data_IF_720479096597
#
_entry.id   IF_720479096597
#
_cell.length_a   1.000
_cell.length_b   1.000
_cell.length_c   1.000
_cell.angle_alpha   90.00
_cell.angle_beta   90.00
_cell.angle_gamma   90.00
#
_symmetry.space_group_name_H-M   'P 1'
#
loop_
_entity.id
_entity.type
_entity.pdbx_description
1 polymer ?
#
# COMPACT_ATOMS: atom_id res chain seq x y z
N UNK A 1 62.69 -0.62 -13.30
CA UNK A 1 61.44 -0.37 -13.86
C UNK A 1 60.27 0.47 -12.88
N UNK A 2 60.01 1.45 -12.61
CA UNK A 2 59.48 2.34 -11.44
C UNK A 2 58.35 2.89 -12.09
N UNK A 3 57.20 2.45 -12.13
CA UNK A 3 55.97 2.84 -12.83
C UNK A 3 55.52 4.22 -11.84
N UNK A 4 55.11 5.27 -12.63
CA UNK A 4 54.72 6.68 -11.60
C UNK A 4 54.03 6.05 -11.51
N UNK A 5 53.88 6.97 -9.91
CA UNK A 5 52.95 7.29 -8.79
C UNK A 5 51.73 8.12 -9.22
N UNK A 6 52.01 8.50 -10.36
CA UNK A 6 50.26 9.64 -11.09
C UNK A 6 49.45 8.46 -11.40
N UNK A 7 49.80 7.38 -12.20
CA UNK A 7 48.94 6.22 -12.76
C UNK A 7 48.34 5.46 -11.42
N UNK A 8 48.84 5.38 -10.55
CA UNK A 8 47.98 4.14 -9.15
C UNK A 8 47.39 5.21 -8.31
N UNK A 9 48.04 6.74 -8.33
CA UNK A 9 46.62 7.47 -7.79
C UNK A 9 45.26 7.83 -8.06
N UNK A 10 45.32 8.15 -10.06
CA UNK A 10 44.36 8.15 -10.73
C UNK A 10 43.38 6.59 -10.84
N UNK A 11 44.00 5.72 -10.82
CA UNK A 11 43.70 4.38 -10.93
C UNK A 11 42.81 4.37 -9.32
N UNK A 12 43.13 4.54 -8.55
CA UNK A 12 42.68 4.44 -7.51
C UNK A 12 41.65 5.72 -6.97
N UNK A 13 41.66 6.56 -7.66
CA UNK A 13 40.60 7.78 -7.77
C UNK A 13 39.30 7.24 -8.74
N UNK A 14 40.31 6.70 -9.72
CA UNK A 14 38.68 5.97 -10.29
C UNK A 14 37.76 4.74 -9.71
N UNK A 15 38.44 3.78 -9.17
CA UNK A 15 37.73 3.04 -8.17
C UNK A 15 37.20 3.40 -7.25
N UNK A 16 37.53 4.24 -6.49
CA UNK A 16 36.71 5.01 -5.25
C UNK A 16 35.50 5.60 -5.52
N UNK A 17 35.85 6.32 -7.33
CA UNK A 17 34.23 6.88 -8.08
C UNK A 17 33.28 5.83 -8.54
N UNK A 18 33.93 4.64 -8.69
CA UNK A 18 32.70 3.54 -9.35
C UNK A 18 32.59 2.86 -7.83
N UNK A 19 32.72 2.94 -6.87
CA UNK A 19 32.41 2.29 -5.78
C UNK A 19 31.87 2.96 -4.94
N UNK A 20 31.91 4.38 -5.13
CA UNK A 20 30.77 5.27 -4.57
C UNK A 20 29.62 5.57 -5.30
N UNK A 21 29.61 5.03 -6.65
CA UNK A 21 28.32 4.87 -7.55
C UNK A 21 27.77 4.12 -7.39
N UNK A 22 28.23 2.88 -7.25
CA UNK A 22 27.76 1.10 -6.58
C UNK A 22 27.16 1.38 -5.27
N UNK A 23 27.47 2.39 -4.19
CA UNK A 23 26.96 2.00 -3.31
C UNK A 23 25.58 2.99 -2.90
N UNK A 24 25.47 4.35 -4.09
CA UNK A 24 24.48 5.18 -4.16
C UNK A 24 23.53 4.46 -4.87
N UNK A 25 23.65 3.34 -6.12
CA UNK A 25 22.69 2.95 -7.02
C UNK A 25 22.27 1.70 -6.06
N UNK A 26 22.98 1.33 -5.13
CA UNK A 26 22.71 0.09 -4.18
C UNK A 26 21.49 0.77 -3.10
N UNK A 27 21.51 1.64 -2.81
CA UNK A 27 20.89 2.55 -2.00
C UNK A 27 19.71 3.03 -2.33
N UNK A 28 19.40 3.12 -3.66
CA UNK A 28 18.67 4.00 -4.17
C UNK A 28 17.32 2.64 -4.92
N UNK A 29 17.82 1.29 -5.15
CA UNK A 29 17.26 0.18 -5.56
C UNK A 29 16.53 -0.66 -3.91
N UNK A 30 17.44 -0.09 -2.81
CA UNK A 30 16.77 -0.75 -1.48
C UNK A 30 15.27 0.32 -0.98
N UNK A 31 15.80 1.37 -1.42
CA UNK A 31 14.49 2.62 -1.49
C UNK A 31 13.28 2.37 -2.46
N UNK A 32 13.82 2.00 -3.46
CA UNK A 32 12.37 1.42 -4.41
C UNK A 32 11.53 0.13 -4.08
N UNK A 33 12.53 -0.60 -3.72
CA UNK A 33 11.87 -2.16 -3.15
C UNK A 33 10.81 -1.88 -1.92
N UNK A 34 11.38 -0.93 -0.99
CA UNK A 34 11.02 -0.44 0.01
C UNK A 34 9.28 -0.29 0.04
N UNK A 35 9.09 0.89 -1.17
CA UNK A 35 8.22 1.90 -1.59
C UNK A 35 7.43 1.19 -2.77
N UNK A 36 7.75 -0.14 -3.07
CA UNK A 36 7.26 -1.11 -3.90
C UNK A 36 6.26 -1.88 -2.77
N UNK A 37 7.16 -2.39 -1.92
CA UNK A 37 6.32 -3.25 -0.95
C UNK A 37 5.42 -2.52 -0.03
N UNK A 38 6.02 -0.85 0.08
CA UNK A 38 4.46 -0.40 0.96
C UNK A 38 3.77 -0.33 -0.06
N UNK A 39 3.36 0.01 -1.46
CA UNK A 39 2.45 0.23 -2.10
C UNK A 39 1.54 -1.46 -2.42
N UNK A 40 2.56 -2.26 -2.22
CA UNK A 40 1.67 -3.45 -2.27
C UNK A 40 0.72 -4.08 -0.97
N UNK A 41 1.40 -3.70 0.10
CA UNK A 41 0.73 -3.57 1.42
C UNK A 41 -0.74 -2.92 1.41
N UNK A 42 -0.83 -1.68 0.23
CA UNK A 42 -1.51 -0.60 0.58
C UNK A 42 -3.21 -1.41 -0.47
N UNK A 43 -2.72 -2.98 -1.35
CA UNK A 43 -3.31 -2.82 -2.42
C UNK A 43 -4.28 -4.05 -1.74
N UNK A 44 -5.55 -3.91 -1.01
CA UNK A 44 -6.87 -4.32 -0.93
C UNK A 44 -7.12 -5.18 -1.92
N UNK A 45 -6.85 -6.42 -2.07
CA UNK A 45 -7.65 -7.47 -3.04
C UNK A 45 -9.22 -7.51 -3.01
N UNK A 46 -9.63 -8.07 -3.97
CA UNK A 46 -11.27 -7.89 -3.77
C UNK A 46 -11.60 -9.24 -2.95
N UNK A 47 -10.81 -10.63 -2.69
CA UNK A 47 -11.23 -11.66 -2.10
C UNK A 47 -10.83 -10.71 -0.45
N UNK A 48 -9.80 -9.90 -0.02
CA UNK A 48 -9.79 -9.33 1.49
C UNK A 48 -10.92 -8.84 1.70
N UNK A 49 -11.47 -7.90 1.08
CA UNK A 49 -12.71 -7.00 0.80
C UNK A 49 -13.53 -8.34 1.34
N UNK A 50 -14.19 -9.15 0.63
CA UNK A 50 -14.97 -10.23 0.41
C UNK A 50 -15.01 -10.91 1.75
N UNK A 51 -13.81 -11.22 1.98
CA UNK A 51 -13.56 -11.56 3.50
C UNK A 51 -13.70 -11.00 4.81
N UNK A 52 -13.55 -9.64 4.66
CA UNK A 52 -13.41 -8.99 5.88
C UNK A 52 -15.05 -8.33 6.04
N UNK A 53 -15.96 -8.67 4.76
CA UNK A 53 -17.44 -8.37 4.60
C UNK A 53 -18.30 -9.66 5.57
N UNK A 54 -17.59 -10.79 5.10
CA UNK A 54 -18.40 -12.04 5.21
C UNK A 54 -19.13 -12.26 6.76
N UNK A 55 -18.40 -12.20 7.47
CA UNK A 55 -19.26 -11.78 9.00
C UNK A 55 -19.68 -10.54 9.23
N UNK A 56 -19.73 -9.75 8.31
CA UNK A 56 -20.24 -8.26 8.74
C UNK A 56 -21.56 -8.54 8.56
N UNK A 57 -22.29 -9.53 7.31
CA UNK A 57 -23.25 -10.02 6.84
C UNK A 57 -24.69 -10.18 7.73
N UNK A 58 -23.93 -10.99 8.82
CA UNK A 58 -24.70 -11.49 10.17
C UNK A 58 -25.10 -10.38 10.92
N UNK A 59 -23.91 -9.47 11.32
CA UNK A 59 -23.92 -8.24 12.20
C UNK A 59 -24.74 -7.41 11.00
N UNK A 60 -24.99 -6.82 10.23
CA UNK A 60 -25.94 -6.19 9.40
C UNK A 60 -27.38 -6.26 9.58
N UNK A 61 -27.53 -7.42 9.57
CA UNK A 61 -28.89 -7.97 9.56
C UNK A 61 -29.70 -7.88 11.46
N UNK A 62 -28.66 -7.32 12.02
CA UNK A 62 -28.73 -7.00 13.41
C UNK A 62 -28.83 -6.07 13.93
N UNK A 63 -28.27 -5.37 13.29
CA UNK A 63 -28.67 -3.27 13.76
C UNK A 63 -30.00 -3.16 12.71
N UNK A 64 -30.41 -2.01 13.86
CA UNK A 64 -31.20 -1.27 13.28
C UNK A 64 -31.11 -0.27 11.94
N UNK A 65 -32.14 0.08 11.09
CA UNK A 65 -31.97 1.27 10.25
C UNK A 65 -31.07 2.43 10.46
N UNK A 66 -31.36 2.30 11.72
CA UNK A 66 -30.61 4.09 11.41
C UNK A 66 -29.34 3.51 12.09
N UNK A 67 -28.59 2.70 12.64
CA UNK A 67 -27.38 1.65 13.00
C UNK A 67 -26.56 1.72 11.28
N UNK A 68 -27.73 0.78 10.63
CA UNK A 68 -27.16 0.53 9.27
C UNK A 68 -26.76 2.11 8.40
N UNK A 69 -27.56 2.65 8.51
CA UNK A 69 -27.02 4.15 7.94
C UNK A 69 -26.02 5.04 8.68
N UNK A 70 -25.81 4.56 9.73
CA UNK A 70 -24.94 4.88 10.42
C UNK A 70 -23.12 4.55 10.02
N UNK A 71 -23.47 2.69 9.91
CA UNK A 71 -22.56 2.36 9.57
C UNK A 71 -21.64 2.39 8.28
N UNK A 72 -23.07 2.63 7.30
CA UNK A 72 -22.59 3.16 5.71
C UNK A 72 -22.36 4.78 5.50
N UNK A 73 -22.40 5.41 6.72
CA UNK A 73 -21.76 7.02 6.84
C UNK A 73 -20.49 6.86 6.99
N UNK A 74 -19.56 6.06 7.77
CA UNK A 74 -18.59 5.38 8.25
C UNK A 74 -17.71 4.93 7.23
N UNK A 75 -18.15 3.90 6.76
CA UNK A 75 -17.65 3.18 5.44
C UNK A 75 -17.19 3.92 3.99
N UNK A 76 -18.55 4.70 3.67
CA UNK A 76 -18.79 5.28 2.34
C UNK A 76 -18.28 6.74 2.39
N UNK A 77 -17.23 7.42 1.76
CA UNK A 77 -16.62 8.19 1.45
C UNK A 77 -17.28 9.63 0.67
N UNK A 78 -18.08 8.78 -0.78
CA UNK A 78 -18.84 9.48 -1.72
C UNK A 78 -19.39 8.29 -1.94
N UNK A 79 -20.80 8.80 -2.76
CA UNK A 79 -21.77 8.11 -3.71
C UNK A 79 -21.68 9.19 -4.75
N UNK A 80 -21.17 9.20 -6.31
CA UNK A 80 -21.88 9.52 -7.31
C UNK A 80 -22.49 8.96 -8.22
N UNK A 81 -23.55 9.79 -8.85
CA UNK A 81 -24.74 8.84 -9.42
C UNK A 81 -24.41 9.70 -11.35
N UNK A 82 -23.83 8.84 -12.03
CA UNK A 82 -24.24 9.73 -13.18
C UNK A 82 -25.43 8.86 -13.72
N UNK A 83 -26.16 10.31 -14.29
CA UNK A 83 -27.71 10.04 -15.23
C UNK A 83 -27.37 9.95 -16.54
N UNK A 84 -26.50 9.89 -16.85
CA UNK A 84 -26.07 9.34 -18.41
C UNK A 84 -25.98 8.26 -18.47
N UNK A 85 -24.90 7.60 -17.79
CA UNK A 85 -24.73 6.20 -18.36
C UNK A 85 -25.44 4.84 -16.63
N UNK A 86 -26.21 5.82 -15.84
CA UNK A 86 -26.84 5.36 -14.77
C UNK A 86 -25.96 4.53 -14.16
N UNK A 87 -24.89 5.04 -14.20
CA UNK A 87 -23.69 4.16 -12.88
C UNK A 87 -23.83 4.64 -11.64
N UNK A 88 -23.36 3.99 -10.90
CA UNK A 88 -23.04 4.65 -9.51
C UNK A 88 -21.31 4.22 -8.91
N UNK A 89 -20.87 5.22 -8.48
CA UNK A 89 -19.36 5.33 -8.20
C UNK A 89 -19.65 5.53 -6.57
N UNK A 90 -18.50 4.65 -5.94
CA UNK A 90 -18.78 4.62 -4.32
C UNK A 90 -17.44 4.39 -4.07
N UNK A 91 -16.91 5.45 -3.86
CA UNK A 91 -15.48 5.41 -2.67
C UNK A 91 -15.54 5.30 -1.14
N UNK A 92 -14.73 4.71 -1.32
CA UNK A 92 -14.68 4.05 0.53
C UNK A 92 -13.48 4.37 1.23
N UNK A 93 -13.57 4.53 2.67
CA UNK A 93 -12.78 5.10 3.08
C UNK A 93 -11.69 3.94 3.60
N UNK A 94 -10.44 3.92 2.78
CA UNK A 94 -9.78 2.73 2.24
C UNK A 94 -9.29 2.36 4.23
N UNK A 95 -8.85 3.59 5.04
CA UNK A 95 -8.67 3.37 6.30
C UNK A 95 -9.83 2.53 7.37
N UNK A 96 -11.33 2.69 6.41
CA UNK A 96 -12.66 1.59 7.50
C UNK A 96 -12.59 0.37 6.50
N UNK A 97 -11.82 0.04 5.95
CA UNK A 97 -11.70 -1.55 5.07
C UNK A 97 -10.57 -1.89 5.78
N UNK A 98 -9.44 -1.41 5.65
CA UNK A 98 -8.10 -1.74 6.67
C UNK A 98 -8.91 -2.10 8.25
N UNK A 99 -9.80 -1.35 8.78
CA UNK A 99 -10.08 -1.45 10.18
C UNK A 99 -10.84 -2.57 10.42
N UNK A 100 -11.60 -2.93 9.29
CA UNK A 100 -12.46 -4.40 9.09
C UNK A 100 -11.92 -5.09 8.89
N UNK A 101 -10.92 -5.82 7.87
CA UNK A 101 -10.55 -6.60 7.79
C UNK A 101 -9.15 -7.04 8.82
N UNK A 102 -8.60 -6.25 9.62
CA UNK A 102 -7.86 -6.20 10.68
C UNK A 102 -8.37 -6.97 12.54
N UNK A 103 -9.56 -6.41 12.14
CA UNK A 103 -10.34 -7.06 13.88
C UNK A 103 -10.64 -8.11 13.35
N UNK A 104 -11.41 -8.92 11.93
CA UNK A 104 -11.80 -10.48 11.51
C UNK A 104 -9.77 -11.24 11.55
N UNK A 105 -9.11 -11.20 11.61
CA UNK A 105 -7.81 -11.48 11.99
C UNK A 105 -7.95 -11.60 13.34
N UNK A 106 -7.74 -10.89 14.37
CA UNK A 106 -7.67 -10.71 15.72
C UNK A 106 -9.01 -11.65 16.11
N UNK A 107 -10.20 -12.57 15.77
CA UNK A 107 -11.11 -12.81 16.36
C UNK A 107 -10.62 -14.42 16.07
N UNK A 108 -9.47 -14.88 15.61
CA UNK A 108 -9.22 -15.96 15.22
C UNK A 108 -7.88 -16.60 15.62
N UNK A 109 -7.48 -15.67 16.83
CA UNK A 109 -6.39 -16.35 18.05
C UNK A 109 -6.95 -16.48 19.05
#
# INVERSE_FOLDING_TARGET
MTVAPEANTDNTSLIADLHDRIAKTARQISELDQRILEADQQQLTSADVEAAFADFAGLWDTLSPQEQARSLALAVKRVEFDSTDSSVEIEFHTEAIQALATNTTEERE
#
